data_IF_160493618180
#
_entry.id   IF_160493618180
#
_cell.length_a   1.000
_cell.length_b   1.000
_cell.length_c   1.000
_cell.angle_alpha   90.00
_cell.angle_beta   90.00
_cell.angle_gamma   90.00
#
_symmetry.space_group_name_H-M   'P 1'
#
loop_
_entity.id
_entity.type
_entity.pdbx_description
1 polymer ?
#
# COMPACT_ATOMS: atom_id res chain seq x y z
N UNK A 1 -42.33 19.13 29.48
CA UNK A 1 -42.62 18.93 28.44
C UNK A 1 -40.73 19.22 27.51
N UNK A 2 -40.40 17.87 27.35
CA UNK A 2 -38.99 18.02 26.70
C UNK A 2 -39.13 18.25 25.09
N UNK A 3 -38.74 19.33 25.17
CA UNK A 3 -38.56 19.82 23.57
C UNK A 3 -37.48 18.59 22.57
N UNK A 4 -37.80 17.47 22.38
CA UNK A 4 -37.27 16.52 21.62
C UNK A 4 -36.45 17.31 20.69
N UNK A 5 -35.20 17.18 21.11
CA UNK A 5 -33.97 17.41 20.13
C UNK A 5 -34.19 16.89 18.65
N UNK A 6 -34.84 17.17 18.01
CA UNK A 6 -34.97 16.06 16.44
C UNK A 6 -33.72 16.19 16.10
N UNK A 7 -32.94 17.97 16.04
CA UNK A 7 -31.15 17.32 15.43
C UNK A 7 -30.45 16.35 16.32
N UNK A 8 -30.61 15.88 18.08
CA UNK A 8 -29.93 15.27 17.78
C UNK A 8 -30.21 13.92 17.62
N UNK A 9 -31.28 13.14 17.82
CA UNK A 9 -31.96 11.93 17.36
C UNK A 9 -31.54 11.87 15.93
N UNK A 10 -31.59 13.08 14.64
CA UNK A 10 -30.93 13.01 13.56
C UNK A 10 -29.24 12.57 13.64
N UNK A 11 -28.84 13.28 14.42
CA UNK A 11 -27.33 13.21 14.69
C UNK A 11 -27.31 11.58 15.12
N UNK A 12 -27.85 11.10 16.04
CA UNK A 12 -27.89 9.59 16.54
C UNK A 12 -27.70 8.67 15.24
N UNK A 13 -28.89 9.06 14.85
CA UNK A 13 -29.39 8.23 13.67
C UNK A 13 -28.18 7.80 12.82
N UNK A 14 -27.43 8.74 12.55
CA UNK A 14 -26.63 9.36 11.57
C UNK A 14 -25.29 8.80 11.98
N UNK A 15 -24.67 8.94 13.41
CA UNK A 15 -23.60 8.52 13.68
C UNK A 15 -24.45 6.30 13.90
N UNK A 16 -25.47 6.03 14.55
CA UNK A 16 -25.34 4.44 14.20
C UNK A 16 -25.56 3.91 12.61
N UNK A 17 -25.94 4.94 11.79
CA UNK A 17 -26.07 4.90 10.34
C UNK A 17 -24.12 4.65 9.63
N UNK A 18 -23.87 5.50 9.84
CA UNK A 18 -22.15 5.51 9.61
C UNK A 18 -21.41 4.59 10.61
N UNK A 19 -22.01 3.74 11.94
CA UNK A 19 -21.15 2.38 12.26
C UNK A 19 -21.61 1.42 11.73
N UNK A 20 -22.84 1.11 11.25
CA UNK A 20 -22.98 -0.11 10.56
C UNK A 20 -22.90 -0.26 9.28
N UNK A 21 -22.47 0.86 8.55
CA UNK A 21 -22.07 0.54 7.34
C UNK A 21 -20.52 0.85 6.66
N UNK A 22 -19.72 1.50 8.05
CA UNK A 22 -18.34 1.03 7.73
C UNK A 22 -17.20 0.92 8.66
N UNK A 23 -16.30 -0.10 8.04
CA UNK A 23 -15.31 -0.32 9.43
C UNK A 23 -14.54 0.52 9.81
N UNK A 24 -14.57 0.29 11.33
CA UNK A 24 -14.07 2.11 12.17
C UNK A 24 -12.83 1.60 12.62
N UNK A 25 -12.29 0.62 13.09
CA UNK A 25 -11.09 -0.68 13.57
C UNK A 25 -9.84 -0.63 12.97
N UNK A 26 -9.89 0.04 11.92
CA UNK A 26 -8.35 0.17 11.20
C UNK A 26 -7.30 0.71 11.83
N UNK A 27 -6.52 0.02 12.64
CA UNK A 27 -5.41 1.06 13.48
C UNK A 27 -4.43 1.99 12.55
N UNK A 28 -4.12 3.01 13.03
CA UNK A 28 -2.99 4.33 12.30
C UNK A 28 -1.70 3.86 12.70
N UNK A 29 -1.51 3.18 13.68
CA UNK A 29 -0.40 1.94 13.60
C UNK A 29 0.39 1.08 12.75
N UNK A 30 -0.86 0.77 12.27
CA UNK A 30 -0.40 0.08 10.88
C UNK A 30 0.47 0.62 9.78
N UNK A 31 -0.49 1.60 9.60
CA UNK A 31 0.20 2.44 8.46
C UNK A 31 1.38 3.12 8.85
N UNK A 32 1.74 3.68 9.96
CA UNK A 32 3.53 3.63 10.16
C UNK A 32 4.22 2.70 9.73
N UNK A 33 3.57 1.48 10.52
CA UNK A 33 4.85 0.61 10.49
C UNK A 33 4.86 -0.37 9.19
N UNK A 34 3.64 -0.03 8.29
CA UNK A 34 3.92 -0.52 6.46
C UNK A 34 4.78 0.60 6.07
N UNK A 35 4.77 2.10 6.16
CA UNK A 35 5.75 2.87 5.95
C UNK A 35 6.89 2.73 6.47
N UNK A 36 7.34 2.15 7.10
CA UNK A 36 8.99 2.07 8.11
C UNK A 36 9.59 0.91 7.49
N UNK A 37 8.38 0.01 6.89
CA UNK A 37 9.04 -1.28 6.06
C UNK A 37 9.05 -1.02 4.91
N UNK A 38 8.53 -0.37 4.06
CA UNK A 38 8.60 -0.17 2.73
C UNK A 38 10.03 0.68 2.73
N UNK A 39 9.91 2.13 3.56
CA UNK A 39 11.65 2.77 3.65
C UNK A 39 12.98 1.71 3.96
N UNK A 40 12.59 0.86 4.78
CA UNK A 40 13.81 -0.08 5.15
C UNK A 40 14.01 -1.03 3.81
N UNK A 41 12.74 -1.18 3.04
CA UNK A 41 12.86 -2.11 1.87
C UNK A 41 13.55 -1.37 0.83
N UNK A 42 12.80 -0.09 0.78
CA UNK A 42 13.73 0.83 -0.36
C UNK A 42 14.94 1.11 0.00
N UNK A 43 15.61 1.10 1.11
CA UNK A 43 17.16 1.60 1.39
C UNK A 43 18.20 0.25 0.99
N UNK A 44 17.30 -0.90 1.40
CA UNK A 44 17.81 -2.27 0.81
C UNK A 44 17.69 -2.50 -0.44
N UNK A 45 17.39 -2.17 -1.33
CA UNK A 45 17.25 -2.04 -2.60
C UNK A 45 17.96 -1.24 -3.45
N UNK A 46 17.98 0.04 -2.48
CA UNK A 46 19.09 1.16 -3.12
C UNK A 46 20.65 0.66 -2.95
N UNK A 47 20.55 -0.24 -1.95
CA UNK A 47 22.05 -0.63 -1.72
C UNK A 47 22.65 -1.91 -2.66
N UNK A 48 21.27 -3.02 -2.84
CA UNK A 48 21.58 -3.92 -3.67
C UNK A 48 21.99 -3.44 -5.32
N UNK A 49 21.08 -2.13 -5.75
CA UNK A 49 21.48 -1.45 -7.14
C UNK A 49 22.76 -1.10 -7.09
N UNK A 50 23.34 -0.13 -5.94
CA UNK A 50 24.41 0.51 -6.33
C UNK A 50 25.46 -0.73 -6.12
N UNK A 51 25.41 -2.24 -5.37
CA UNK A 51 26.55 -2.77 -5.84
C UNK A 51 26.78 -4.00 -6.72
N UNK A 52 25.91 -3.25 -8.08
CA UNK A 52 25.90 -3.98 -9.31
C UNK A 52 27.23 -3.67 -9.87
N UNK A 53 28.01 -5.06 -10.47
CA UNK A 53 29.46 -4.73 -10.98
C UNK A 53 28.91 -3.89 -12.66
N UNK A 54 29.52 -2.99 -13.06
CA UNK A 54 29.21 -2.59 -14.28
C UNK A 54 30.91 -3.56 -15.24
N UNK A 55 29.90 -4.38 -15.91
CA UNK A 55 30.81 -5.06 -16.46
C UNK A 55 31.38 -4.59 -18.01
N UNK A 56 32.76 -4.01 -17.53
CA UNK A 56 33.37 -3.44 -18.68
C UNK A 56 34.38 -4.68 -19.46
N UNK A 57 33.68 -5.47 -20.15
CA UNK A 57 34.21 -6.56 -20.75
C UNK A 57 34.47 -6.51 -22.25
N UNK A 58 35.56 -6.17 -22.77
CA UNK A 58 35.60 -6.33 -24.40
C UNK A 58 34.87 -6.89 -25.14
N UNK A 59 33.99 -8.00 -24.89
CA UNK A 59 33.15 -8.93 -25.77
C UNK A 59 31.80 -8.71 -25.53
N UNK A 60 31.13 -7.86 -26.72
CA UNK A 60 29.52 -7.16 -26.36
C UNK A 60 28.69 -8.54 -25.90
N UNK A 61 28.96 -10.25 -26.10
CA UNK A 61 28.43 -11.01 -26.02
C UNK A 61 28.08 -11.37 -24.71
N UNK A 62 29.25 -11.01 -23.94
CA UNK A 62 29.61 -12.27 -22.53
C UNK A 62 29.26 -10.86 -21.71
N UNK A 63 29.71 -9.81 -22.27
CA UNK A 63 28.79 -8.20 -21.33
C UNK A 63 27.09 -8.29 -21.34
N UNK A 64 26.93 -8.67 -22.46
CA UNK A 64 25.17 -9.21 -22.20
C UNK A 64 24.98 -10.11 -22.01
N UNK A 65 24.85 -11.14 -21.94
CA UNK A 65 24.92 -12.19 -21.27
C UNK A 65 24.67 -12.12 -19.39
N UNK A 66 26.11 -11.48 -19.29
CA UNK A 66 26.49 -11.02 -17.66
C UNK A 66 24.96 -9.93 -17.36
N UNK A 67 25.10 -9.07 -17.88
CA UNK A 67 24.07 -7.71 -17.94
C UNK A 67 22.98 -8.47 -17.61
N UNK A 68 22.74 -9.49 -18.23
CA UNK A 68 21.20 -10.11 -18.39
C UNK A 68 21.14 -11.00 -17.22
N UNK A 69 21.86 -11.83 -16.23
CA UNK A 69 21.87 -12.77 -15.71
C UNK A 69 21.90 -11.67 -14.60
N UNK A 70 22.53 -10.34 -14.19
CA UNK A 70 22.95 -9.52 -12.94
C UNK A 70 21.40 -9.11 -12.99
N UNK A 71 21.04 -8.76 -14.19
CA UNK A 71 19.34 -8.14 -13.98
C UNK A 71 18.02 -8.68 -13.79
N UNK A 72 18.49 -10.42 -13.50
CA UNK A 72 17.71 -11.47 -13.76
C UNK A 72 17.53 -11.38 -12.00
N UNK A 73 18.86 -11.47 -11.60
CA UNK A 73 19.30 -11.57 -9.82
C UNK A 73 18.98 -10.44 -8.94
N UNK A 74 18.63 -9.15 -9.38
CA UNK A 74 18.49 -8.22 -9.13
C UNK A 74 16.72 -8.03 -8.98
N UNK A 75 16.33 -8.56 -9.92
CA UNK A 75 14.70 -8.56 -9.80
C UNK A 75 13.64 -9.56 -9.17
N UNK A 76 14.83 -10.62 -8.79
CA UNK A 76 14.31 -11.81 -7.92
C UNK A 76 14.45 -11.31 -6.57
N UNK A 77 15.48 -10.80 -6.29
CA UNK A 77 15.96 -10.09 -4.82
C UNK A 77 14.89 -9.12 -4.45
N UNK A 78 14.58 -8.19 -5.55
CA UNK A 78 13.53 -6.99 -5.13
C UNK A 78 12.32 -7.27 -5.08
N UNK A 79 11.67 -8.27 -5.64
CA UNK A 79 10.86 -9.25 -5.78
C UNK A 79 10.24 -9.39 -4.45
N UNK A 80 11.35 -10.67 -4.47
CA UNK A 80 11.51 -11.13 -2.54
C UNK A 80 11.57 -9.82 -1.72
N UNK A 81 11.81 -9.57 -1.74
CA UNK A 81 12.09 -7.95 -0.87
C UNK A 81 10.51 -7.28 -0.85
N UNK A 82 9.98 -6.85 -1.75
CA UNK A 82 8.31 -6.45 -2.14
C UNK A 82 7.94 -7.67 -1.17
N UNK A 83 7.78 -8.76 -1.31
CA UNK A 83 7.05 -9.62 -0.95
C UNK A 83 6.97 -9.91 0.32
N UNK A 84 8.50 -9.89 0.92
CA UNK A 84 8.44 -9.86 2.37
C UNK A 84 7.80 -8.77 3.22
N UNK A 85 8.22 -7.79 2.28
CA UNK A 85 7.54 -6.02 2.93
C UNK A 85 6.08 -6.22 2.83
N UNK A 86 5.55 -6.32 1.99
CA UNK A 86 3.83 -7.08 1.83
C UNK A 86 3.36 -7.99 2.76
N UNK A 87 4.27 -8.76 3.05
CA UNK A 87 3.25 -10.00 4.16
C UNK A 87 3.79 -9.44 5.49
N UNK A 88 4.58 -8.69 5.80
CA UNK A 88 4.97 -8.01 7.27
C UNK A 88 3.78 -6.92 6.97
N UNK A 89 3.56 -6.06 6.57
CA UNK A 89 2.56 -5.05 6.40
C UNK A 89 1.24 -5.70 6.56
N UNK A 90 0.87 -6.84 6.09
CA UNK A 90 -0.49 -7.25 6.05
C UNK A 90 -0.64 -7.91 7.36
N UNK A 91 0.34 -8.87 7.85
CA UNK A 91 0.02 -9.55 9.34
C UNK A 91 -0.19 -8.51 10.22
N UNK A 92 1.45 -7.58 10.34
CA UNK A 92 1.04 -6.56 11.30
C UNK A 92 -0.27 -5.48 11.20
N UNK A 93 -0.55 -5.39 10.40
CA UNK A 93 -1.81 -4.89 9.93
C UNK A 93 -3.43 -4.91 10.46
N UNK A 94 -3.09 -6.00 10.19
CA UNK A 94 -4.52 -7.67 10.03
C UNK A 94 -3.95 -7.74 12.39
N UNK A 95 -2.70 -7.77 12.48
CA UNK A 95 -2.72 -8.05 14.01
C UNK A 95 -3.08 -6.55 14.99
N UNK A 96 -3.04 -5.67 14.56
CA UNK A 96 -3.36 -4.12 15.26
C UNK A 96 -4.63 -3.72 14.97
N UNK A 97 -5.40 -4.45 13.75
CA UNK A 97 -6.52 -4.01 13.13
C UNK A 97 -7.73 -5.00 14.19
N UNK A 98 -7.14 -6.18 14.56
CA UNK A 98 -7.49 -7.08 15.51
C UNK A 98 -7.60 -6.58 16.87
N UNK A 99 -6.42 -6.35 17.61
CA UNK A 99 -6.26 -6.12 18.62
C UNK A 99 -7.10 -4.27 18.77
N UNK A 100 -7.72 -3.58 18.50
CA UNK A 100 -8.23 -2.46 18.15
C UNK A 100 -10.15 -2.76 17.70
N UNK A 101 -9.80 -3.61 17.15
CA UNK A 101 -11.36 -4.40 17.13
C UNK A 101 -11.83 -4.56 18.66
N UNK A 102 -10.94 -5.78 19.14
CA UNK A 102 -11.32 -6.29 20.65
C UNK A 102 -11.74 -5.22 21.25
N UNK A 103 -10.33 -3.94 21.68
CA UNK A 103 -11.30 -3.12 22.37
C UNK A 103 -12.28 -2.64 22.38
N UNK A 104 -12.54 -2.47 21.29
CA UNK A 104 -14.00 -1.48 20.46
C UNK A 104 -15.44 -2.81 20.80
N UNK A 105 -15.27 -4.08 21.41
CA UNK A 105 -16.49 -4.50 21.42
C UNK A 105 -16.57 -5.09 19.89
N UNK A 106 -16.23 -4.97 18.55
CA UNK A 106 -16.31 -4.96 17.33
C UNK A 106 -15.94 -6.23 16.59
N UNK A 107 -16.92 -7.03 15.95
CA UNK A 107 -16.37 -8.02 15.08
C UNK A 107 -15.84 -7.60 13.65
N UNK A 108 -14.33 -8.03 13.77
CA UNK A 108 -13.74 -7.87 12.61
C UNK A 108 -14.06 -8.23 11.39
N UNK A 109 -14.94 -9.60 10.98
CA UNK A 109 -15.72 -10.77 9.97
C UNK A 109 -17.07 -9.95 10.04
N UNK A 110 -17.39 -9.22 9.49
CA UNK A 110 -18.63 -8.44 9.28
C UNK A 110 -18.94 -8.29 7.73
N UNK A 111 -20.13 -8.43 7.35
CA UNK A 111 -20.19 -8.20 6.03
C UNK A 111 -19.47 -6.72 5.27
N UNK A 112 -19.14 -5.62 6.26
CA UNK A 112 -18.68 -4.50 5.68
C UNK A 112 -17.16 -4.80 5.56
N UNK A 113 -16.82 -5.54 6.89
CA UNK A 113 -14.97 -6.17 6.09
C UNK A 113 -14.91 -6.85 5.25
N UNK A 114 -15.61 -7.32 5.03
CA UNK A 114 -15.59 -8.21 3.54
C UNK A 114 -15.84 -8.17 2.42
N UNK A 115 -16.49 -6.72 1.94
CA UNK A 115 -17.07 -5.61 1.23
C UNK A 115 -15.97 -5.15 1.18
N UNK A 116 -14.83 -4.48 2.13
CA UNK A 116 -13.54 -3.64 2.27
C UNK A 116 -12.78 -4.63 1.41
N UNK A 117 -12.30 -6.03 1.90
CA UNK A 117 -11.30 -7.03 1.61
C UNK A 117 -11.92 -7.30 -0.03
N UNK A 118 -12.87 -7.45 -0.65
CA UNK A 118 -13.31 -7.45 -1.64
C UNK A 118 -12.80 -6.33 -2.24
N UNK A 119 -13.00 -5.52 -2.09
CA UNK A 119 -12.75 -4.11 -3.06
C UNK A 119 -11.54 -3.69 -2.85
N UNK A 120 -10.73 -3.93 -1.75
CA UNK A 120 -9.30 -3.97 -1.86
C UNK A 120 -8.57 -4.37 -2.53
N UNK A 121 -9.02 -5.92 -2.42
CA UNK A 121 -8.09 -6.90 -3.05
C UNK A 121 -8.44 -7.44 -4.89
N UNK A 122 -9.30 -6.71 -5.38
CA UNK A 122 -9.68 -6.74 -6.53
C UNK A 122 -8.51 -6.05 -7.57
N UNK A 123 -8.53 -4.76 -7.10
CA UNK A 123 -7.44 -4.17 -7.93
C UNK A 123 -6.19 -4.03 -7.16
N UNK A 124 -5.78 -4.82 -6.32
CA UNK A 124 -4.75 -5.07 -6.13
C UNK A 124 -4.00 -6.75 -6.63
N UNK A 125 -4.81 -7.72 -6.47
CA UNK A 125 -4.46 -9.12 -7.33
C UNK A 125 -4.45 -8.31 -8.73
N UNK A 126 -5.13 -7.95 -9.37
CA UNK A 126 -5.42 -7.39 -10.77
C UNK A 126 -3.86 -6.48 -10.53
N UNK A 127 -3.17 -6.13 -10.30
CA UNK A 127 -2.03 -5.25 -10.59
C UNK A 127 -0.66 -5.78 -10.18
N UNK A 128 -1.05 -6.94 -9.08
CA UNK A 128 -0.10 -8.35 -9.06
C UNK A 128 0.18 -8.65 -10.00
N UNK A 129 -0.94 -9.57 -10.66
CA UNK A 129 -0.70 -9.90 -11.73
C UNK A 129 -0.69 -9.21 -13.19
N UNK A 130 -0.79 -7.81 -13.15
CA UNK A 130 -0.09 -7.22 -14.18
C UNK A 130 1.43 -6.80 -14.25
N UNK A 131 1.97 -6.63 -12.73
CA UNK A 131 3.01 -6.65 -12.77
C UNK A 131 4.16 -7.88 -12.83
N UNK A 132 3.37 -9.10 -12.99
CA UNK A 132 3.80 -10.48 -13.55
C UNK A 132 4.17 -10.46 -15.09
N UNK A 133 2.91 -10.04 -15.66
CA UNK A 133 2.75 -9.30 -17.24
C UNK A 133 4.01 -8.54 -17.52
N UNK A 134 4.24 -7.65 -16.46
CA UNK A 134 5.49 -6.73 -16.90
C UNK A 134 6.73 -7.09 -17.08
N UNK A 135 7.03 -7.85 -15.84
CA UNK A 135 8.06 -8.78 -15.99
C UNK A 135 8.33 -10.12 -17.12
N UNK A 136 7.48 -10.28 -17.56
CA UNK A 136 7.10 -11.73 -18.83
C UNK A 136 7.53 -10.61 -20.06
N UNK A 137 7.52 -9.33 -20.33
CA UNK A 137 8.02 -8.51 -20.92
C UNK A 137 9.30 -7.65 -21.21
N UNK A 138 9.49 -7.98 -20.14
CA UNK A 138 10.83 -7.71 -19.47
C UNK A 138 10.81 -5.81 -19.55
N UNK A 139 9.85 -5.03 -19.24
CA UNK A 139 9.42 -3.72 -18.92
C UNK A 139 9.43 -3.42 -17.24
N UNK A 140 10.48 -3.61 -16.94
CA UNK A 140 10.94 -4.15 -15.12
C UNK A 140 10.81 -2.05 -14.96
N UNK A 141 10.53 -1.35 -15.62
CA UNK A 141 10.86 -0.05 -15.31
C UNK A 141 9.79 0.68 -14.80
N UNK A 142 8.08 -0.28 -15.45
CA UNK A 142 7.20 0.58 -14.74
C UNK A 142 6.27 -0.57 -13.47
N UNK A 143 7.28 -1.76 -12.87
CA UNK A 143 6.47 -2.22 -12.14
C UNK A 143 6.27 -1.33 -10.74
N UNK A 144 7.47 -0.48 -10.46
CA UNK A 144 7.20 0.55 -9.21
C UNK A 144 5.89 1.61 -9.61
N UNK A 145 5.95 1.91 -10.87
CA UNK A 145 4.45 2.87 -11.10
C UNK A 145 3.15 2.34 -11.01
N UNK A 146 3.07 1.22 -11.57
CA UNK A 146 1.83 0.34 -11.81
C UNK A 146 1.42 -0.35 -10.73
N UNK A 147 2.51 -1.06 -9.02
CA UNK A 147 2.25 -1.37 -8.27
C UNK A 147 1.53 0.27 -7.20
N UNK A 148 2.18 1.18 -7.04
CA UNK A 148 1.54 2.41 -6.98
C UNK A 148 0.32 2.82 -7.28
N UNK A 149 -0.10 2.82 -8.43
CA UNK A 149 -1.39 3.09 -9.05
C UNK A 149 -2.59 2.01 -8.69
N UNK A 150 -2.59 0.76 -8.96
CA UNK A 150 -3.21 -0.21 -8.39
C UNK A 150 -2.91 -0.49 -7.18
N UNK A 151 -2.47 -0.50 -6.18
CA UNK A 151 -2.47 0.19 -4.96
C UNK A 151 -3.14 1.33 -4.21
N UNK A 152 -3.29 2.61 -5.02
CA UNK A 152 -4.04 3.60 -5.01
C UNK A 152 -5.38 3.49 -5.25
N UNK A 153 -5.38 2.68 -6.29
CA UNK A 153 -6.92 2.15 -6.56
C UNK A 153 -7.76 1.29 -5.65
N UNK A 154 -6.94 0.39 -5.38
CA UNK A 154 -7.22 -0.37 -4.02
C UNK A 154 -7.90 0.43 -3.12
N UNK A 155 -6.97 1.59 -2.42
CA UNK A 155 -7.34 1.91 -1.13
C UNK A 155 -9.08 3.03 -1.63
N UNK A 156 -9.04 3.84 -2.86
CA UNK A 156 -9.41 4.35 -3.41
C UNK A 156 -11.14 4.02 -3.27
N UNK A 157 -10.87 2.56 -3.77
CA UNK A 157 -12.42 1.61 -4.18
C UNK A 157 -12.51 0.94 -2.16
N UNK A 158 -11.55 0.61 -1.56
CA UNK A 158 -11.46 0.04 -0.24
C UNK A 158 -12.38 1.25 0.53
N UNK A 159 -12.34 2.39 0.06
CA UNK A 159 -12.33 3.95 0.91
C UNK A 159 -13.93 3.92 1.30
N UNK A 160 -14.65 3.41 0.78
CA UNK A 160 -16.11 3.60 0.71
C UNK A 160 -16.83 2.58 1.76
N UNK A 161 -16.04 1.32 2.56
CA UNK A 161 -15.87 0.41 3.34
C UNK A 161 -15.86 1.03 4.52
N UNK A 162 -14.65 2.08 4.61
CA UNK A 162 -13.81 2.32 6.03
C UNK A 162 -14.09 3.66 6.62
N UNK A 163 -14.07 4.17 7.93
CA UNK A 163 -13.59 5.06 8.24
C UNK A 163 -12.59 5.85 8.13
N UNK A 164 -12.14 6.98 7.78
CA UNK A 164 -10.67 7.96 7.71
C UNK A 164 -10.19 8.07 6.03
N UNK A 165 -9.56 9.07 6.09
CA UNK A 165 -9.39 9.66 4.87
C UNK A 165 -8.50 8.95 3.77
N UNK A 166 -8.50 7.62 3.83
CA UNK A 166 -7.82 6.43 3.20
C UNK A 166 -7.58 6.99 1.88
N UNK A 167 -8.92 7.54 1.07
CA UNK A 167 -9.15 7.69 0.25
C UNK A 167 -7.95 8.87 -0.74
N UNK A 168 -7.73 9.86 0.65
CA UNK A 168 -6.47 10.54 0.43
C UNK A 168 -5.50 10.20 -0.64
N UNK A 169 -4.97 9.14 0.77
CA UNK A 169 -3.68 8.45 0.31
C UNK A 169 -3.98 7.24 -0.89
N UNK A 170 -4.79 6.96 -1.26
CA UNK A 170 -4.62 5.96 -2.57
C UNK A 170 -4.98 7.38 -3.62
N UNK A 171 -5.56 8.34 -3.49
CA UNK A 171 -5.06 9.55 -4.68
C UNK A 171 -3.75 10.05 -4.80
N UNK A 172 -3.09 10.12 -3.60
CA UNK A 172 -1.74 10.37 -3.54
C UNK A 172 -1.03 9.12 -4.54
N UNK A 173 -0.75 8.10 -4.24
CA UNK A 173 -0.33 6.94 -4.70
C UNK A 173 -0.89 6.79 -6.19
N UNK A 174 -2.14 7.09 -6.81
CA UNK A 174 -2.00 7.26 -8.29
C UNK A 174 -1.49 7.86 -8.54
N UNK A 175 -1.41 9.49 -8.02
CA UNK A 175 -1.27 10.31 -9.01
C UNK A 175 0.86 10.00 -8.62
N UNK A 176 1.37 9.99 -7.63
CA UNK A 176 2.46 9.54 -7.27
C UNK A 176 3.07 8.52 -8.32
N UNK A 177 2.09 7.24 -8.50
CA UNK A 177 2.41 6.40 -9.75
C UNK A 177 2.55 7.02 -11.27
N UNK A 178 1.26 7.05 -11.75
CA UNK A 178 1.47 8.07 -12.97
C UNK A 178 2.41 9.13 -12.97
N UNK A 179 3.09 9.90 -12.26
CA UNK A 179 3.63 10.81 -12.29
C UNK A 179 5.48 9.64 -12.47
N UNK A 180 5.64 8.83 -11.85
CA UNK A 180 6.78 8.18 -12.01
C UNK A 180 6.39 7.24 -13.50
N UNK A 181 5.52 7.30 -13.67
CA UNK A 181 5.53 6.23 -14.93
C UNK A 181 6.45 7.76 -16.34
N UNK A 182 6.56 8.51 -16.26
CA UNK A 182 6.86 9.50 -16.76
C UNK A 182 8.99 9.63 -16.92
N UNK A 183 9.17 9.18 -15.59
CA UNK A 183 10.85 9.39 -14.79
C UNK A 183 10.86 7.65 -14.94
N UNK A 184 11.28 7.33 -15.80
CA UNK A 184 11.97 5.66 -15.42
C UNK A 184 13.13 5.92 -15.20
N UNK A 185 13.36 4.54 -14.21
CA UNK A 185 14.77 4.49 -13.70
C UNK A 185 15.03 6.05 -11.96
N UNK A 186 13.74 6.22 -11.71
CA UNK A 186 13.10 6.99 -10.40
C UNK A 186 12.38 5.84 -9.69
N UNK A 187 12.11 4.82 -9.93
CA UNK A 187 10.32 4.12 -9.93
C UNK A 187 11.00 3.73 -8.18
N UNK A 188 12.46 3.68 -7.49
CA UNK A 188 12.62 3.21 -5.69
C UNK A 188 11.96 4.63 -5.59
N UNK A 189 12.75 5.47 -5.97
CA UNK A 189 12.07 7.24 -5.23
C UNK A 189 10.58 7.36 -4.95
N UNK A 190 10.10 7.12 -5.96
CA UNK A 190 8.52 7.22 -6.06
C UNK A 190 7.75 6.30 -5.40
N UNK A 191 8.49 4.81 -5.20
CA UNK A 191 8.11 3.69 -4.24
C UNK A 191 8.27 3.83 -2.79
N UNK A 192 9.26 4.61 -2.61
CA UNK A 192 9.53 4.99 -1.17
C UNK A 192 8.83 6.25 -0.91
N UNK A 193 8.65 7.20 -1.60
CA UNK A 193 7.59 7.90 -1.21
C UNK A 193 6.29 7.88 -1.26
N UNK A 194 5.92 7.26 -2.04
CA UNK A 194 4.19 6.54 -1.54
C UNK A 194 4.12 5.50 -0.52
N UNK A 195 4.86 4.55 -1.16
CA UNK A 195 4.38 3.62 0.17
C UNK A 195 5.45 3.58 1.26
N UNK A 196 6.50 4.80 1.18
CA UNK A 196 6.97 4.84 3.06
C UNK A 196 5.96 6.47 2.96
N UNK A 197 6.80 7.21 2.88
CA UNK A 197 6.70 8.73 3.69
C UNK A 197 4.94 8.70 3.75
N UNK A 198 4.19 8.61 3.22
CA UNK A 198 2.80 8.97 2.51
C UNK A 198 2.10 8.02 3.57
N UNK A 199 2.19 6.47 3.84
CA UNK A 199 1.67 5.64 4.83
C UNK A 199 1.80 6.41 5.99
N UNK A 200 3.20 6.55 6.34
CA UNK A 200 3.51 7.07 8.06
C UNK A 200 3.03 8.34 8.19
N UNK A 201 2.64 9.34 6.89
CA UNK A 201 2.01 10.62 7.41
C UNK A 201 0.54 9.86 7.54
N UNK A 202 0.00 9.57 6.91
CA UNK A 202 -1.28 9.31 7.08
C UNK A 202 -1.73 8.59 8.14
N UNK A 203 -1.04 7.01 8.47
CA UNK A 203 -0.62 6.21 9.73
C UNK A 203 -0.69 7.31 10.88
N UNK A 204 0.32 8.30 11.30
CA UNK A 204 0.01 9.34 12.30
C UNK A 204 -1.30 10.26 12.13
N UNK A 205 -1.64 10.59 10.99
CA UNK A 205 -3.19 11.48 11.21
C UNK A 205 -4.17 10.46 11.45
N UNK A 206 -3.90 8.94 11.21
CA UNK A 206 -5.08 8.62 11.95
C UNK A 206 -5.27 8.08 12.90
N UNK A 207 -3.74 7.64 13.37
CA UNK A 207 -3.52 7.58 14.56
C UNK A 207 -3.92 8.54 15.81
N UNK A 208 -3.61 9.68 15.76
CA UNK A 208 -3.71 10.78 16.18
C UNK A 208 -5.43 11.09 16.28
N UNK A 209 -6.42 10.67 15.38
CA UNK A 209 -8.04 10.62 15.14
C UNK A 209 -8.70 10.28 15.33
N UNK A 210 -8.35 8.81 15.41
CA UNK A 210 -9.20 7.56 15.81
C UNK A 210 -8.44 6.33 16.88
N UNK A 211 -7.08 6.64 16.79
CA UNK A 211 -6.68 5.56 17.91
C UNK A 211 -6.09 6.36 19.32
N UNK A 212 -6.39 7.42 19.48
CA UNK A 212 -5.48 8.05 20.42
C UNK A 212 -7.61 8.81 21.03
#
# INVERSE_FOLDING_TARGET
METKNYLQDISEIKNMMSRSSRFMSLSGLSGILAGIYALAAAGYAHFRLAAMPTYTGDSLILGKLADFIATYDLVEDLMLTAFITLLLAIVTGAFLTWRKAKRLHEKIWNPVSKRLLANFGFPLITGGLFCGVLIQYGIVGLIAPATLIFYGLALINASKFTVGDIKYLGVANVLIGLIATQFVGYGLYFWALGFGVFHIIYGAIMYRKYDR
#
